data_IF_919558559490
#
_entry.id   IF_919558559490
#
_cell.length_a   1.000
_cell.length_b   1.000
_cell.length_c   1.000
_cell.angle_alpha   90.00
_cell.angle_beta   90.00
_cell.angle_gamma   90.00
#
_symmetry.space_group_name_H-M   'P 1'
#
loop_
_entity.id
_entity.type
_entity.pdbx_description
1 polymer ?
#
# COMPACT_ATOMS: atom_id res chain seq x y z
N UNK A 1 -50.46 -71.91 29.82
CA UNK A 1 -49.20 -72.07 29.10
C UNK A 1 -49.07 -70.34 28.00
N UNK A 2 -48.67 -69.21 28.94
CA UNK A 2 -48.52 -67.92 28.29
C UNK A 2 -47.04 -67.36 28.25
N UNK A 3 -46.52 -67.30 27.21
CA UNK A 3 -45.02 -66.93 27.07
C UNK A 3 -45.54 -65.39 27.21
N UNK A 4 -44.50 -64.52 27.83
CA UNK A 4 -44.33 -63.41 27.66
C UNK A 4 -43.06 -62.55 27.21
N UNK A 5 -43.26 -61.95 26.29
CA UNK A 5 -42.30 -61.33 25.29
C UNK A 5 -42.07 -59.78 25.96
N UNK A 6 -40.66 -59.96 26.09
CA UNK A 6 -40.27 -59.15 27.03
C UNK A 6 -39.25 -57.98 25.68
N UNK A 7 -39.94 -56.76 25.55
CA UNK A 7 -39.31 -55.87 24.28
C UNK A 7 -38.03 -55.24 25.30
N UNK A 8 -36.96 -55.37 24.66
CA UNK A 8 -35.83 -54.17 25.09
C UNK A 8 -35.78 -53.52 23.87
N UNK A 9 -35.96 -52.19 24.73
CA UNK A 9 -35.63 -50.33 24.00
C UNK A 9 -33.90 -50.25 23.94
N UNK A 10 -33.41 -50.21 23.26
CA UNK A 10 -32.33 -50.05 22.57
C UNK A 10 -32.30 -48.25 22.38
N UNK A 11 -31.71 -47.58 23.78
CA UNK A 11 -31.54 -46.20 23.42
C UNK A 11 -30.13 -45.71 22.52
N UNK A 12 -30.71 -45.46 21.38
CA UNK A 12 -29.31 -45.03 20.86
C UNK A 12 -28.83 -43.77 21.14
N UNK A 13 -27.82 -43.84 21.68
CA UNK A 13 -26.96 -41.74 22.00
C UNK A 13 -26.51 -41.23 20.91
N UNK A 14 -27.09 -40.46 20.35
CA UNK A 14 -26.51 -39.64 19.25
C UNK A 14 -25.82 -39.03 19.56
N UNK A 15 -24.09 -39.21 19.48
CA UNK A 15 -22.89 -38.30 19.73
C UNK A 15 -22.82 -37.76 18.40
N UNK A 16 -23.30 -35.70 18.99
CA UNK A 16 -22.78 -34.93 17.87
C UNK A 16 -21.08 -34.90 17.97
N UNK A 17 -20.48 -35.77 17.30
CA UNK A 17 -19.09 -34.91 17.08
C UNK A 17 -19.11 -33.73 16.33
N UNK A 18 -18.95 -32.63 17.24
CA UNK A 18 -18.25 -31.53 16.66
C UNK A 18 -16.92 -31.48 15.72
N UNK A 19 -17.06 -31.72 14.80
CA UNK A 19 -15.95 -31.53 13.77
C UNK A 19 -15.25 -30.22 13.57
N UNK A 20 -14.28 -30.26 14.43
CA UNK A 20 -13.10 -28.66 14.63
C UNK A 20 -12.57 -28.84 13.34
N UNK A 21 -12.82 -28.34 12.20
CA UNK A 21 -12.33 -28.22 10.93
C UNK A 21 -10.96 -27.35 11.07
N UNK A 22 -9.29 -28.34 10.97
CA UNK A 22 -8.17 -28.40 11.28
C UNK A 22 -8.10 -27.52 10.05
N UNK A 23 -7.85 -25.97 10.29
CA UNK A 23 -7.97 -25.28 9.15
C UNK A 23 -5.98 -26.03 8.70
N UNK A 24 -6.68 -26.83 7.85
CA UNK A 24 -4.45 -27.08 6.93
C UNK A 24 -3.98 -25.87 6.73
N UNK A 25 -2.81 -26.04 6.79
CA UNK A 25 -2.13 -24.89 6.49
C UNK A 25 -2.02 -24.77 5.21
N UNK A 26 -1.64 -23.34 4.87
CA UNK A 26 -1.86 -22.79 3.32
C UNK A 26 -0.53 -23.41 2.45
N UNK A 27 -0.79 -24.41 1.53
CA UNK A 27 0.52 -24.99 0.91
C UNK A 27 1.48 -23.82 0.48
N UNK A 28 2.54 -23.57 0.50
CA UNK A 28 3.23 -22.65 0.31
C UNK A 28 3.65 -21.12 1.08
N UNK A 29 2.21 -20.83 1.87
CA UNK A 29 2.65 -19.97 2.70
C UNK A 29 3.71 -19.66 4.00
N UNK A 30 4.63 -19.24 3.80
CA UNK A 30 5.93 -19.45 5.14
C UNK A 30 5.37 -18.21 6.03
N UNK A 31 4.87 -18.53 6.96
CA UNK A 31 4.31 -17.62 8.01
C UNK A 31 5.26 -17.29 8.82
N UNK A 32 6.04 -16.09 8.49
CA UNK A 32 7.04 -15.44 9.76
C UNK A 32 6.52 -15.40 10.94
N UNK A 33 7.34 -15.45 12.17
CA UNK A 33 7.04 -14.86 13.62
C UNK A 33 6.56 -13.61 13.54
N UNK A 34 6.77 -12.98 12.80
CA UNK A 34 6.60 -11.02 12.80
C UNK A 34 5.47 -10.81 12.26
N UNK A 35 4.37 -11.76 12.34
CA UNK A 35 2.98 -11.76 11.80
C UNK A 35 2.61 -10.98 10.60
N UNK A 36 3.39 -11.64 9.74
CA UNK A 36 3.10 -11.23 8.16
C UNK A 36 3.46 -12.88 7.02
N UNK A 37 2.92 -12.73 6.26
CA UNK A 37 2.87 -13.94 5.02
C UNK A 37 3.52 -13.42 3.73
N UNK A 38 4.40 -14.59 3.22
CA UNK A 38 5.33 -14.01 2.07
C UNK A 38 4.97 -14.87 1.04
N UNK A 39 4.93 -14.73 -0.31
CA UNK A 39 4.71 -15.52 -1.28
C UNK A 39 5.97 -16.42 -1.58
N UNK A 40 6.12 -17.98 -1.55
CA UNK A 40 6.59 -18.69 -1.96
C UNK A 40 7.56 -18.39 -3.45
N UNK A 41 8.87 -18.35 -3.65
CA UNK A 41 9.31 -18.29 -4.94
C UNK A 41 8.78 -18.37 -5.99
N UNK A 42 8.30 -19.34 -6.06
CA UNK A 42 7.83 -19.83 -7.16
C UNK A 42 6.26 -19.19 -7.73
N UNK A 43 5.93 -18.37 -7.36
CA UNK A 43 4.76 -17.35 -7.52
C UNK A 43 4.93 -16.01 -7.62
N UNK A 44 6.60 -15.88 -7.15
CA UNK A 44 6.94 -14.61 -7.93
C UNK A 44 8.17 -14.60 -9.03
N UNK A 45 8.31 -16.07 -10.17
CA UNK A 45 9.56 -16.37 -10.40
C UNK A 45 9.97 -16.18 -11.50
N UNK A 46 9.09 -15.47 -12.42
CA UNK A 46 8.77 -14.61 -13.94
C UNK A 46 9.94 -13.70 -13.58
N UNK A 47 10.91 -14.21 -14.65
CA UNK A 47 12.14 -12.97 -15.00
C UNK A 47 11.62 -11.80 -15.53
N UNK A 48 12.05 -10.63 -15.90
CA UNK A 48 12.01 -9.67 -16.28
C UNK A 48 11.76 -9.84 -17.79
N UNK A 49 12.40 -10.36 -18.19
CA UNK A 49 12.40 -10.78 -19.76
C UNK A 49 10.95 -11.55 -20.47
N UNK A 50 10.59 -12.78 -19.44
CA UNK A 50 9.40 -13.50 -19.15
C UNK A 50 8.15 -12.62 -19.02
N UNK A 51 8.29 -11.56 -18.18
CA UNK A 51 7.27 -10.83 -17.90
C UNK A 51 6.88 -9.46 -19.29
N UNK A 52 8.31 -9.48 -19.68
CA UNK A 52 7.97 -8.21 -20.61
C UNK A 52 7.37 -9.42 -21.94
N UNK A 53 7.96 -10.01 -22.17
CA UNK A 53 7.24 -11.12 -23.51
C UNK A 53 5.52 -11.99 -23.04
N UNK A 54 5.07 -11.99 -21.85
CA UNK A 54 3.85 -12.47 -21.50
C UNK A 54 3.12 -10.90 -21.12
N UNK A 55 3.42 -10.05 -20.46
CA UNK A 55 2.70 -8.95 -20.62
C UNK A 55 2.61 -7.64 -21.53
N UNK A 56 2.30 -8.46 -22.79
CA UNK A 56 1.67 -7.32 -24.00
C UNK A 56 1.40 -6.16 -23.40
N UNK A 57 0.87 -5.47 -24.43
CA UNK A 57 0.12 -4.38 -24.29
C UNK A 57 -1.75 -4.49 -24.50
N UNK A 58 -1.83 -5.90 -25.45
CA UNK A 58 -2.54 -6.21 -25.57
C UNK A 58 -3.69 -6.87 -24.11
N UNK A 59 -2.57 -8.37 -23.67
CA UNK A 59 -3.05 -8.89 -22.42
C UNK A 59 -3.30 -8.04 -21.13
N UNK A 60 -2.58 -6.34 -21.03
CA UNK A 60 -2.57 -5.67 -20.19
C UNK A 60 -3.84 -4.67 -20.17
N UNK A 61 -4.07 -4.43 -21.28
CA UNK A 61 -5.63 -4.24 -21.58
C UNK A 61 -6.78 -4.95 -21.71
N UNK A 62 -6.82 -6.22 -21.77
CA UNK A 62 -7.48 -7.22 -21.44
C UNK A 62 -7.72 -7.63 -20.11
N UNK A 63 -6.69 -7.72 -19.64
CA UNK A 63 -6.73 -7.61 -17.77
C UNK A 63 -7.69 -7.13 -17.03
N UNK A 64 -8.71 -7.92 -16.40
CA UNK A 64 -9.59 -7.55 -15.70
C UNK A 64 -9.68 -6.54 -14.44
N UNK A 65 -10.71 -5.71 -14.27
CA UNK A 65 -10.12 -5.34 -13.04
C UNK A 65 -10.83 -5.71 -11.69
N UNK A 66 -9.59 -5.76 -10.79
CA UNK A 66 -10.04 -6.50 -9.75
C UNK A 66 -11.08 -5.97 -8.80
N UNK A 67 -12.36 -6.84 -8.59
CA UNK A 67 -13.35 -6.33 -6.99
C UNK A 67 -13.20 -6.84 -6.02
N UNK A 68 -13.48 -6.26 -5.17
CA UNK A 68 -13.39 -7.49 -3.69
C UNK A 68 -15.13 -7.24 -3.33
N UNK A 69 -15.47 -7.88 -3.08
CA UNK A 69 -17.42 -8.27 -2.40
C UNK A 69 -16.59 -8.21 -1.05
N UNK A 70 -17.54 -7.31 -0.16
CA UNK A 70 -17.71 -7.23 1.00
C UNK A 70 -18.50 -8.16 1.31
N UNK A 71 -17.91 -9.11 2.28
CA UNK A 71 -19.64 -9.82 3.14
C UNK A 71 -20.12 -8.91 3.54
N UNK A 72 -20.66 -9.95 4.46
CA UNK A 72 -22.45 -9.24 5.52
C UNK A 72 -21.45 -9.43 6.36
N UNK A 73 -20.17 -9.67 6.88
CA UNK A 73 -20.22 -10.20 8.31
C UNK A 73 -18.86 -8.60 8.18
N UNK A 74 -18.58 -7.88 6.93
CA UNK A 74 -17.66 -7.21 7.48
C UNK A 74 -16.03 -7.36 6.78
N UNK A 75 -15.46 -8.75 6.44
CA UNK A 75 -14.79 -8.74 6.01
C UNK A 75 -14.72 -9.33 4.33
N UNK A 76 -13.69 -8.79 3.89
CA UNK A 76 -13.02 -9.29 2.51
C UNK A 76 -13.65 -10.64 1.66
N UNK A 77 -14.61 -10.68 0.83
CA UNK A 77 -15.30 -11.97 0.32
C UNK A 77 -14.27 -12.13 -0.55
N UNK A 78 -13.89 -13.30 -1.34
CA UNK A 78 -13.65 -13.44 -2.72
C UNK A 78 -13.02 -12.91 -3.88
N UNK A 79 -12.05 -12.85 -3.94
CA UNK A 79 -11.47 -11.28 -5.52
C UNK A 79 -12.46 -12.45 -6.48
N UNK A 80 -12.65 -10.78 -7.41
CA UNK A 80 -13.65 -11.35 -8.01
C UNK A 80 -13.16 -10.92 -9.32
N UNK A 81 -13.47 -10.78 -11.52
CA UNK A 81 -12.96 -10.20 -12.17
C UNK A 81 -14.10 -9.63 -12.56
N UNK A 82 -14.32 -8.24 -12.24
CA UNK A 82 -15.16 -6.99 -12.75
C UNK A 82 -15.86 -7.33 -13.86
N UNK A 83 -16.64 -7.69 -14.98
CA UNK A 83 -17.34 -6.99 -16.39
C UNK A 83 -17.08 -6.25 -16.65
N UNK A 84 -17.18 -4.95 -17.55
CA UNK A 84 -17.00 -3.87 -17.88
C UNK A 84 -18.57 -3.55 -17.62
N UNK A 85 -18.83 -2.41 -16.74
CA UNK A 85 -20.34 -1.97 -16.62
C UNK A 85 -20.43 -0.72 -17.27
N UNK A 86 -20.98 -0.36 -17.98
CA UNK A 86 -21.85 0.78 -19.14
C UNK A 86 -22.32 1.87 -18.13
N UNK A 87 -22.85 1.68 -16.56
CA UNK A 87 -24.18 2.13 -15.99
C UNK A 87 -22.90 3.13 -15.35
N UNK A 88 -23.96 4.52 -15.30
CA UNK A 88 -24.70 5.51 -14.77
C UNK A 88 -24.18 5.90 -13.26
N UNK A 89 -22.62 6.67 -13.34
CA UNK A 89 -22.40 7.42 -11.75
C UNK A 89 -22.55 8.90 -11.98
N UNK A 90 -24.08 9.42 -11.35
CA UNK A 90 -24.33 10.73 -11.41
C UNK A 90 -23.70 11.24 -9.89
N UNK A 91 -22.52 11.55 -9.19
CA UNK A 91 -22.12 12.02 -8.14
C UNK A 91 -21.68 13.28 -8.63
N UNK A 92 -22.84 14.46 -8.08
CA UNK A 92 -22.36 15.70 -8.05
C UNK A 92 -21.38 15.48 -6.95
N UNK A 93 -20.53 16.50 -7.49
CA UNK A 93 -19.72 16.91 -6.36
C UNK A 93 -17.88 16.10 -6.45
N UNK A 94 -18.10 15.39 -7.43
CA UNK A 94 -16.55 14.71 -6.82
C UNK A 94 -15.77 15.09 -8.04
N UNK A 95 -14.23 15.77 -7.42
CA UNK A 95 -13.56 15.92 -8.42
C UNK A 95 -12.52 14.86 -8.73
N UNK A 96 -12.53 13.89 -9.59
CA UNK A 96 -11.68 13.05 -9.98
C UNK A 96 -11.05 13.82 -11.60
N UNK A 97 -9.66 13.50 -11.84
CA UNK A 97 -9.56 14.28 -12.55
C UNK A 97 -7.67 13.59 -13.04
N UNK A 98 -8.32 13.30 -15.08
CA UNK A 98 -7.71 12.64 -15.52
C UNK A 98 -5.72 13.52 -15.74
N UNK A 99 -4.56 12.64 -15.24
CA UNK A 99 -3.30 13.32 -15.11
C UNK A 99 -2.93 12.78 -16.51
N UNK A 100 -2.80 14.13 -17.05
CA UNK A 100 -2.52 13.44 -18.69
C UNK A 100 -0.77 13.51 -18.64
N UNK A 101 0.10 14.28 -17.45
CA UNK A 101 1.30 13.79 -17.64
C UNK A 101 2.01 12.76 -16.90
N UNK A 102 1.27 11.61 -17.30
CA UNK A 102 2.22 10.64 -16.91
C UNK A 102 3.73 10.33 -16.67
N UNK A 103 3.95 10.17 -18.10
CA UNK A 103 6.02 10.60 -17.88
C UNK A 103 6.60 11.20 -17.12
N UNK A 104 5.71 12.53 -16.42
CA UNK A 104 6.54 13.53 -15.52
C UNK A 104 6.63 12.94 -13.94
N UNK A 105 7.64 13.27 -13.17
CA UNK A 105 7.31 12.85 -12.04
C UNK A 105 6.43 13.92 -11.49
N UNK A 106 5.97 13.77 -10.27
CA UNK A 106 5.41 12.88 -9.62
C UNK A 106 4.75 11.86 -10.48
N UNK A 107 3.95 11.86 -11.39
CA UNK A 107 2.79 10.74 -11.94
C UNK A 107 3.21 9.49 -12.25
N UNK A 108 5.00 9.42 -12.79
CA UNK A 108 5.21 8.31 -13.21
C UNK A 108 5.50 7.59 -12.29
N UNK A 109 5.86 7.60 -10.92
CA UNK A 109 5.85 6.89 -9.94
C UNK A 109 4.53 5.85 -9.96
N UNK A 110 3.26 6.49 -10.12
CA UNK A 110 1.91 5.51 -9.92
C UNK A 110 2.03 4.97 -11.58
N UNK A 111 1.81 3.32 -11.26
CA UNK A 111 0.92 2.35 -12.29
C UNK A 111 0.11 1.48 -12.27
N UNK A 112 0.39 0.84 -13.13
CA UNK A 112 -0.78 -0.02 -13.38
C UNK A 112 0.01 -1.61 -12.86
N UNK A 113 -0.58 -2.29 -11.90
CA UNK A 113 -0.06 -3.78 -11.35
C UNK A 113 -1.26 -4.93 -12.36
N UNK A 114 -0.39 -5.53 -13.07
CA UNK A 114 -1.39 -6.88 -13.25
C UNK A 114 -0.14 -8.29 -12.56
N UNK A 115 -1.64 -9.39 -13.05
CA UNK A 115 -0.74 -10.38 -12.08
C UNK A 115 -2.18 -11.54 -12.93
N UNK A 116 -2.20 -12.49 -12.04
CA UNK A 116 -2.95 -13.50 -12.74
C UNK A 116 -3.17 -14.39 -11.41
N UNK A 117 -4.41 -14.81 -11.49
CA UNK A 117 -5.18 -15.40 -10.18
C UNK A 117 -5.95 -17.09 -10.38
N UNK A 118 -5.16 -17.99 -10.01
CA UNK A 118 -5.57 -19.27 -10.59
C UNK A 118 -7.57 -19.54 -10.65
N UNK A 119 -8.08 -19.99 -11.22
CA UNK A 119 -9.35 -20.33 -12.00
C UNK A 119 -10.09 -18.54 -12.46
N UNK A 120 -9.37 -17.48 -11.90
CA UNK A 120 -9.79 -15.72 -12.20
C UNK A 120 -9.54 -15.23 -13.90
N UNK A 121 -7.75 -15.83 -14.21
CA UNK A 121 -7.19 -15.70 -15.10
C UNK A 121 -6.82 -14.25 -15.05
N UNK A 122 -6.24 -13.35 -15.69
CA UNK A 122 -5.29 -12.36 -15.76
C UNK A 122 -6.55 -11.01 -15.11
N UNK A 123 -5.69 -10.12 -14.19
CA UNK A 123 -5.88 -9.35 -13.70
C UNK A 123 -5.40 -7.69 -13.38
N UNK A 124 -5.88 -6.40 -13.29
CA UNK A 124 -5.29 -5.29 -13.21
C UNK A 124 -6.33 -4.93 -12.00
N UNK A 125 -4.95 -3.99 -11.44
CA UNK A 125 -4.93 -3.42 -10.00
C UNK A 125 -3.96 -1.53 -10.30
N UNK A 126 -4.23 -0.86 -9.35
CA UNK A 126 -3.17 -0.05 -9.50
C UNK A 126 -1.70 -0.03 -8.50
N UNK A 127 -0.46 -0.11 -8.13
CA UNK A 127 0.35 0.68 -7.68
C UNK A 127 1.16 1.57 -7.24
N UNK A 128 2.26 1.75 -6.63
CA UNK A 128 2.48 3.01 -6.38
C UNK A 128 4.21 3.06 -5.75
N UNK A 129 4.81 3.47 -6.40
CA UNK A 129 6.64 3.44 -6.06
C UNK A 129 6.56 4.28 -4.62
N UNK A 130 7.71 4.04 -3.68
CA UNK A 130 7.27 4.61 -2.43
C UNK A 130 9.30 4.03 -2.21
N UNK A 131 9.61 5.09 -1.54
CA UNK A 131 11.06 5.11 -1.22
C UNK A 131 11.69 3.95 -0.35
N UNK A 132 12.80 3.33 -0.21
CA UNK A 132 13.25 2.32 0.31
C UNK A 132 15.04 1.97 -0.26
N UNK A 133 15.76 1.73 0.68
CA UNK A 133 16.93 1.56 0.59
C UNK A 133 17.48 0.63 -1.00
N UNK A 134 16.46 -0.22 -1.00
CA UNK A 134 16.56 -1.43 -1.82
C UNK A 134 16.11 -0.59 -3.12
N UNK A 135 15.66 0.30 -3.11
CA UNK A 135 15.31 1.54 -4.12
C UNK A 135 13.56 0.63 -5.71
N UNK A 136 14.25 -0.37 -4.97
CA UNK A 136 12.73 -1.05 -6.15
C UNK A 136 11.52 -1.77 -5.34
N UNK A 137 11.14 -0.57 -3.97
CA UNK A 137 9.78 -1.09 -3.57
C UNK A 137 8.54 -0.69 -4.22
N UNK A 138 7.35 -1.26 -4.04
CA UNK A 138 5.63 -0.82 -4.42
C UNK A 138 4.94 -1.03 -3.13
N UNK A 139 3.79 0.09 -3.07
CA UNK A 139 2.97 -0.47 -2.60
C UNK A 139 1.07 -0.64 -3.16
N UNK A 140 0.57 -1.30 -2.89
CA UNK A 140 -0.52 -1.95 -3.14
C UNK A 140 -1.20 -2.26 -2.29
N UNK A 141 -2.56 -2.90 -2.83
CA UNK A 141 -3.79 -3.25 -1.49
C UNK A 141 -3.44 -4.80 -1.46
N UNK A 142 -3.79 -5.53 -0.52
CA UNK A 142 -3.76 -7.26 -0.07
C UNK A 142 -4.07 -8.07 -1.26
N UNK A 143 -5.33 -7.29 -1.22
CA UNK A 143 -6.61 -8.38 -2.23
C UNK A 143 -5.79 -8.29 -3.68
N UNK A 144 -4.65 -7.59 -3.80
CA UNK A 144 -4.13 -7.46 -5.44
C UNK A 144 -2.73 -8.40 -5.34
N UNK A 145 -2.58 -8.86 -4.09
CA UNK A 145 -1.41 -9.75 -3.52
C UNK A 145 -1.75 -11.48 -3.35
N UNK A 146 -2.76 -11.80 -2.48
CA UNK A 146 -3.38 -12.74 -2.01
C UNK A 146 -4.90 -12.59 -1.89
N UNK A 147 -5.15 -13.70 -2.57
CA UNK A 147 -6.87 -13.88 -2.39
C UNK A 147 -6.99 -14.58 -0.85
N UNK A 148 -7.54 -13.55 -0.05
CA UNK A 148 -8.08 -14.04 1.69
C UNK A 148 -9.31 -14.32 2.04
N UNK A 149 -10.16 -14.25 1.21
CA UNK A 149 -11.60 -14.16 1.30
C UNK A 149 -12.09 -15.51 0.45
N UNK A 150 -10.98 -16.06 -0.73
CA UNK A 150 -11.62 -16.79 -1.65
C UNK A 150 -10.84 -18.51 -1.38
N UNK A 151 -9.85 -18.20 -2.30
CA UNK A 151 -8.89 -19.31 -2.95
C UNK A 151 -8.16 -19.47 -1.96
N UNK A 152 -7.61 -18.28 -1.07
CA UNK A 152 -6.36 -17.88 -0.26
C UNK A 152 -5.00 -18.67 -0.52
N UNK A 153 -4.89 -17.85 -2.04
CA UNK A 153 -3.41 -17.94 -2.88
C UNK A 153 -3.29 -16.88 -3.43
N UNK A 154 -1.72 -17.10 -3.25
CA UNK A 154 -1.23 -15.75 -4.13
C UNK A 154 -1.57 -15.57 -5.21
N UNK A 155 -1.55 -14.30 -5.86
CA UNK A 155 -1.23 -13.91 -7.31
C UNK A 155 0.00 -14.29 -7.73
N UNK A 156 -0.11 -15.05 -9.17
CA UNK A 156 1.43 -15.21 -9.81
C UNK A 156 1.31 -14.08 -10.78
N UNK A 157 2.31 -14.11 -11.90
CA UNK A 157 2.80 -13.43 -12.90
C UNK A 157 2.56 -12.35 -12.88
N UNK A 158 3.02 -11.95 -11.39
CA UNK A 158 2.59 -9.96 -11.29
C UNK A 158 3.69 -9.28 -11.82
N UNK A 159 3.61 -8.19 -12.16
CA UNK A 159 4.50 -7.15 -13.00
C UNK A 159 3.52 -5.51 -12.72
N UNK A 160 4.66 -4.87 -12.55
CA UNK A 160 4.63 -3.43 -12.49
C UNK A 160 4.75 -2.86 -13.71
N UNK A 161 3.37 -1.52 -14.08
CA UNK A 161 3.62 -0.47 -15.28
C UNK A 161 3.87 0.62 -14.97
N UNK A 162 4.89 1.61 -14.39
CA UNK A 162 5.23 2.91 -14.03
C UNK A 162 4.76 3.75 -15.37
N UNK A 163 3.84 5.03 -14.77
CA UNK A 163 3.47 5.69 -15.72
C UNK A 163 3.07 5.07 -17.36
N UNK A 164 2.13 4.05 -16.58
CA UNK A 164 0.68 3.56 -18.10
C UNK A 164 0.22 4.36 -18.50
N UNK A 165 0.08 4.66 -19.54
CA UNK A 165 -1.03 5.57 -20.57
C UNK A 165 -1.76 5.19 -21.52
N UNK A 166 -2.67 4.85 -21.81
CA UNK A 166 -3.24 4.78 -22.80
C UNK A 166 -2.43 3.27 -23.73
N UNK A 167 -2.41 2.45 -23.55
CA UNK A 167 -1.76 1.57 -23.33
C UNK A 167 0.21 1.61 -24.01
N UNK A 168 0.13 2.50 -23.75
CA UNK A 168 1.63 2.83 -23.51
C UNK A 168 2.63 2.17 -22.62
N UNK A 169 3.93 1.83 -23.04
CA UNK A 169 4.55 1.49 -21.25
C UNK A 169 5.89 2.23 -21.28
N UNK A 170 6.22 3.29 -21.31
CA UNK A 170 7.01 4.45 -21.48
C UNK A 170 8.38 4.03 -20.38
N UNK A 171 8.06 2.77 -19.29
CA UNK A 171 8.98 2.51 -18.54
C UNK A 171 9.57 1.29 -18.58
N UNK A 172 8.51 0.60 -19.67
CA UNK A 172 8.48 -1.06 -19.41
C UNK A 172 7.50 -1.29 -18.43
N UNK A 173 7.91 -2.95 -18.34
CA UNK A 173 7.17 -4.02 -17.38
C UNK A 173 8.15 -4.36 -16.39
N UNK A 174 8.01 -4.55 -15.25
CA UNK A 174 8.69 -4.87 -14.37
C UNK A 174 8.06 -5.81 -13.11
N UNK A 175 8.83 -7.21 -13.32
CA UNK A 175 8.40 -7.95 -12.53
C UNK A 175 8.89 -8.09 -11.43
N UNK A 176 8.08 -8.42 -10.70
CA UNK A 176 7.78 -8.94 -8.96
C UNK A 176 8.30 -9.74 -8.39
N UNK A 177 9.49 -9.63 -8.03
CA UNK A 177 10.39 -10.93 -7.34
C UNK A 177 10.21 -10.77 -5.98
N UNK A 178 9.07 -10.72 -5.29
CA UNK A 178 8.93 -10.59 -3.65
C UNK A 178 7.71 -9.83 -3.10
N UNK A 179 6.83 -10.63 -2.17
CA UNK A 179 5.63 -9.55 -1.98
C UNK A 179 5.58 -10.33 -0.59
N UNK A 180 4.96 -9.12 0.53
CA UNK A 180 4.72 -9.56 1.92
C UNK A 180 3.25 -8.63 1.84
N UNK A 181 2.35 -9.32 2.97
CA UNK A 181 0.86 -8.40 3.18
C UNK A 181 1.27 -9.43 4.85
N UNK A 182 0.32 -8.16 5.30
CA UNK A 182 0.18 -8.69 7.20
C UNK A 182 -0.75 -9.53 7.36
N UNK A 183 -0.36 -10.68 8.36
CA UNK A 183 -0.90 -12.38 8.88
C UNK A 183 -2.86 -11.68 8.72
N UNK A 184 -2.73 -10.38 9.07
CA UNK A 184 -4.45 -10.03 9.53
C UNK A 184 -5.30 -10.22 8.41
N UNK A 185 -4.89 -9.61 6.97
CA UNK A 185 -5.05 -10.01 5.36
C UNK A 185 -5.22 -11.45 5.49
N UNK A 186 -4.25 -11.82 5.42
CA UNK A 186 -4.19 -13.37 4.60
C UNK A 186 -5.21 -14.50 5.86
N UNK A 187 -5.11 -14.15 7.00
CA UNK A 187 -5.91 -15.35 8.10
C UNK A 187 -7.48 -14.39 8.26
N UNK A 188 -7.63 -13.30 8.15
CA UNK A 188 -9.25 -13.05 8.34
C UNK A 188 -9.92 -12.09 7.12
N UNK A 189 -8.99 -11.75 6.25
CA UNK A 189 -9.75 -10.84 5.32
C UNK A 189 -10.14 -9.23 5.70
N UNK A 190 -9.13 -9.32 6.78
CA UNK A 190 -9.36 -7.66 7.64
C UNK A 190 -9.07 -6.46 6.64
N UNK A 191 -10.24 -5.52 5.68
CA UNK A 191 -10.12 -4.66 5.16
C UNK A 191 -9.11 -3.68 6.27
N UNK A 192 -9.14 -3.71 7.20
CA UNK A 192 -8.09 -2.53 8.11
C UNK A 192 -6.85 -2.94 8.07
N UNK A 193 -6.39 -4.07 7.05
CA UNK A 193 -4.94 -4.55 6.95
C UNK A 193 -5.03 -4.90 5.15
N UNK A 194 -5.74 -4.35 4.28
CA UNK A 194 -5.95 -4.19 2.62
C UNK A 194 -4.60 -3.81 2.20
N UNK A 195 -3.21 -4.52 2.38
CA UNK A 195 -2.19 -3.95 1.86
C UNK A 195 -1.00 -5.07 1.65
N UNK A 196 -0.16 -4.43 0.62
CA UNK A 196 1.02 -5.65 0.05
C UNK A 196 1.59 -4.43 -0.21
N UNK A 197 3.02 -5.40 0.57
CA UNK A 197 4.46 -4.16 -0.24
C UNK A 197 5.16 -5.69 -1.63
N UNK A 198 5.58 -5.11 -2.48
CA UNK A 198 6.47 -5.92 -3.47
C UNK A 198 7.57 -5.17 -3.89
N UNK A 199 8.32 -6.20 -4.03
CA UNK A 199 9.96 -5.70 -4.65
C UNK A 199 9.53 -6.35 -6.13
N UNK A 200 10.45 -5.21 -7.50
CA UNK A 200 10.46 -5.61 -8.69
C UNK A 200 11.60 -5.69 -9.00
N UNK A 201 12.64 -6.54 -9.53
CA UNK A 201 13.82 -6.99 -10.68
C UNK A 201 14.53 -5.73 -10.72
N UNK A 202 15.66 -5.53 -10.62
CA UNK A 202 16.36 -4.48 -11.13
C UNK A 202 16.27 -4.99 -12.85
N UNK A 203 16.43 -3.57 -13.49
CA UNK A 203 16.66 -3.24 -15.12
C UNK A 203 17.89 -3.31 -15.18
N UNK A 204 18.53 -3.05 -16.49
CA UNK A 204 19.69 -2.63 -16.62
C UNK A 204 20.15 -1.29 -16.52
N UNK A 205 19.01 -0.34 -16.65
CA UNK A 205 19.16 1.16 -16.54
C UNK A 205 19.00 0.94 -14.64
N UNK A 206 18.79 0.34 -14.10
CA UNK A 206 19.10 0.58 -12.23
C UNK A 206 17.90 -0.15 -11.61
N UNK A 207 17.61 0.21 -10.51
CA UNK A 207 16.31 0.37 -9.78
C UNK A 207 14.96 0.62 -10.02
N UNK A 208 13.97 0.49 -10.27
CA UNK A 208 12.71 1.11 -10.08
C UNK A 208 12.82 2.73 -9.30
N UNK A 209 12.96 2.47 -8.68
CA UNK A 209 12.94 4.59 -7.86
C UNK A 209 14.38 4.91 -8.41
N UNK A 210 15.53 4.13 -9.05
CA UNK A 210 16.32 5.21 -10.16
C UNK A 210 15.88 5.92 -11.69
N UNK A 211 14.93 4.91 -11.99
CA UNK A 211 14.29 5.41 -13.06
C UNK A 211 13.46 6.36 -13.27
N UNK A 212 12.27 5.79 -12.07
CA UNK A 212 11.40 6.89 -12.05
C UNK A 212 10.96 7.60 -10.93
N UNK A 213 11.53 7.45 -10.04
CA UNK A 213 11.83 8.13 -8.59
C UNK A 213 11.05 7.19 -7.89
N UNK A 214 10.87 8.07 -6.91
CA UNK A 214 9.40 7.15 -5.71
C UNK A 214 8.52 8.45 -4.96
N UNK A 215 7.90 7.65 -4.34
CA UNK A 215 6.65 9.23 -3.14
C UNK A 215 7.40 8.36 -2.29
N UNK A 216 7.52 9.15 -1.20
CA UNK A 216 7.95 8.65 0.31
C UNK A 216 6.77 7.82 0.74
N UNK A 217 7.19 7.51 2.06
CA UNK A 217 6.24 6.57 3.05
C UNK A 217 5.97 7.28 4.15
N UNK A 218 4.77 6.73 4.39
CA UNK A 218 4.80 7.62 6.28
C UNK A 218 3.58 6.93 6.87
N UNK A 219 4.05 6.36 7.95
CA UNK A 219 3.28 5.72 9.32
C UNK A 219 3.02 6.44 10.33
N UNK A 220 1.44 6.19 10.81
CA UNK A 220 1.00 7.08 12.07
C UNK A 220 0.55 8.03 12.03
N UNK A 221 0.37 8.10 10.63
CA UNK A 221 0.14 9.87 9.99
C UNK A 221 -1.30 10.29 10.24
N UNK A 222 -1.62 11.54 10.70
CA UNK A 222 -2.56 12.26 11.11
C UNK A 222 -4.11 11.88 10.02
N UNK A 223 -4.62 11.58 10.45
CA UNK A 223 -6.19 11.57 9.57
C UNK A 223 -6.32 12.76 9.21
N UNK A 224 -6.20 13.69 9.89
CA UNK A 224 -6.89 15.22 8.75
C UNK A 224 -6.18 16.17 7.90
N UNK A 225 -5.61 14.97 7.19
CA UNK A 225 -4.63 15.98 5.88
C UNK A 225 -5.84 15.35 4.28
N UNK A 226 -5.08 17.04 4.06
CA UNK A 226 -5.53 16.47 2.51
C UNK A 226 -5.03 14.92 1.34
N UNK A 227 -5.91 14.36 1.01
CA UNK A 227 -4.91 13.12 0.46
C UNK A 227 -5.37 13.74 -1.29
N UNK A 228 -3.84 13.22 -2.04
CA UNK A 228 -3.93 13.16 -3.52
C UNK A 228 -4.02 11.49 -3.52
N UNK A 229 -5.41 10.75 -4.10
CA UNK A 229 -5.26 9.79 -4.48
C UNK A 229 -5.30 9.02 -5.57
N UNK A 230 -4.34 8.19 -6.27
CA UNK A 230 -3.81 8.11 -7.49
C UNK A 230 -4.31 6.43 -8.21
N UNK A 231 -5.01 6.07 -9.33
CA UNK A 231 -5.09 4.93 -9.40
C UNK A 231 -5.78 5.18 -10.71
N UNK A 232 -5.83 3.72 -11.87
CA UNK A 232 -6.38 3.19 -13.13
C UNK A 232 -7.88 2.74 -12.68
N UNK A 233 -8.72 3.13 -12.67
CA UNK A 233 -10.26 2.60 -12.63
C UNK A 233 -10.11 2.06 -13.77
N UNK A 234 -11.09 1.01 -14.01
CA UNK A 234 -11.35 0.94 -14.88
C UNK A 234 -13.47 0.86 -15.02
N UNK A 235 -13.79 1.63 -14.47
CA UNK A 235 -15.65 1.42 -13.53
C UNK A 235 -15.36 2.73 -13.36
N UNK A 236 -16.82 3.44 -13.40
CA UNK A 236 -17.52 4.71 -13.02
C UNK A 236 -17.67 5.72 -14.08
N UNK A 237 -16.84 6.55 -14.63
CA UNK A 237 -16.93 7.55 -15.30
C UNK A 237 -16.15 6.80 -16.74
N UNK A 238 -16.91 7.60 -17.91
CA UNK A 238 -16.68 7.08 -19.08
C UNK A 238 -14.59 7.60 -19.26
N UNK A 239 -14.63 8.17 -18.50
CA UNK A 239 -12.65 8.54 -18.23
C UNK A 239 -12.32 7.04 -17.79
N UNK A 240 -12.74 6.64 -16.73
CA UNK A 240 -12.06 5.39 -16.18
C UNK A 240 -12.15 3.99 -17.28
N UNK A 241 -11.37 3.84 -17.94
CA UNK A 241 -11.35 2.93 -18.33
C UNK A 241 -10.33 1.84 -18.85
N UNK A 242 -9.83 1.95 -17.26
CA UNK A 242 -8.18 1.25 -17.01
C UNK A 242 -7.18 1.74 -17.89
N UNK A 243 -7.34 2.89 -18.92
CA UNK A 243 -5.93 3.07 -19.47
C UNK A 243 -5.52 4.77 -18.94
N UNK A 244 -6.27 5.25 -18.07
CA UNK A 244 -5.35 6.57 -17.93
C UNK A 244 -5.26 6.95 -15.92
N UNK A 245 -3.99 7.03 -15.69
CA UNK A 245 -3.83 7.99 -14.60
C UNK A 245 -5.03 8.63 -14.35
N UNK A 246 -5.95 8.54 -12.85
CA UNK A 246 -7.29 9.35 -12.40
C UNK A 246 -6.32 9.59 -10.59
N UNK A 247 -6.92 10.83 -10.71
CA UNK A 247 -6.51 11.76 -9.79
C UNK A 247 -7.89 12.31 -8.35
N UNK A 248 -7.94 11.74 -7.65
CA UNK A 248 -8.93 12.48 -6.80
C UNK A 248 -7.73 13.36 -5.58
N UNK A 249 -8.77 14.72 -5.08
CA UNK A 249 -8.32 15.18 -4.06
C UNK A 249 -9.32 15.48 -2.97
N UNK A 250 -9.16 14.86 -1.90
CA UNK A 250 -9.79 14.80 -0.68
C UNK A 250 -9.46 15.17 0.58
N UNK A 251 -10.16 15.67 1.58
CA UNK A 251 -9.92 15.66 3.04
C UNK A 251 -10.28 14.47 3.23
N UNK A 252 -9.74 13.84 4.59
CA UNK A 252 -9.72 12.46 4.83
C UNK A 252 -11.19 12.52 5.82
N UNK A 253 -11.47 11.70 5.99
CA UNK A 253 -12.47 10.91 6.94
C UNK A 253 -12.25 9.43 7.86
N UNK A 254 -13.06 8.69 8.70
CA UNK A 254 -12.36 7.25 9.22
C UNK A 254 -13.60 6.95 7.90
N UNK A 255 -13.19 5.47 7.99
CA UNK A 255 -13.55 4.46 7.63
C UNK A 255 -15.12 4.18 8.40
N UNK A 256 -16.33 3.92 8.23
CA UNK A 256 -17.25 3.43 9.11
C UNK A 256 -17.41 2.03 9.73
N UNK A 257 -16.64 1.08 8.86
CA UNK A 257 -16.12 0.25 9.46
C UNK A 257 -15.21 -0.62 10.16
N UNK A 258 -15.36 -1.49 11.20
CA UNK A 258 -14.66 -2.25 12.21
C UNK A 258 -14.34 -3.38 11.69
N UNK A 259 -12.93 -3.95 11.51
CA UNK A 259 -12.31 -5.15 10.74
C UNK A 259 -11.37 -6.05 11.77
N UNK A 260 -11.53 -5.20 13.10
CA UNK A 260 -10.12 -5.76 14.30
C UNK A 260 -9.17 -5.15 14.27
N UNK A 261 -8.96 -4.10 13.18
CA UNK A 261 -7.57 -3.15 13.39
C UNK A 261 -7.82 -1.94 13.53
N UNK A 262 -6.61 -0.90 13.53
CA UNK A 262 -6.60 0.18 13.38
C UNK A 262 -7.79 0.86 12.46
N UNK A 263 -8.71 1.89 12.68
CA UNK A 263 -9.86 2.01 11.79
C UNK A 263 -9.09 2.16 10.57
N UNK A 264 -9.68 2.71 9.88
CA UNK A 264 -9.23 2.58 8.07
C UNK A 264 -9.69 4.18 7.76
N UNK A 265 -8.83 4.94 6.67
CA UNK A 265 -9.13 5.84 6.05
C UNK A 265 -10.25 6.20 5.17
N UNK A 266 -10.95 7.12 5.25
CA UNK A 266 -11.98 7.36 4.06
C UNK A 266 -11.58 8.76 3.04
N UNK A 267 -12.32 8.76 1.83
CA UNK A 267 -12.14 10.27 1.58
C UNK A 267 -12.89 10.08 0.08
N UNK A 268 -13.43 11.40 -0.22
CA UNK A 268 -14.62 11.70 -1.22
C UNK A 268 -13.75 11.17 -2.80
N UNK A 269 -13.64 10.26 -3.67
CA UNK A 269 -12.99 10.16 -4.71
C UNK A 269 -14.19 8.95 -5.32
N UNK A 270 -14.20 8.56 -6.46
CA UNK A 270 -15.56 8.15 -7.56
C UNK A 270 -14.82 7.04 -8.43
N UNK A 271 -13.36 6.74 -7.49
CA UNK A 271 -12.67 6.08 -8.26
C UNK A 271 -13.22 4.31 -8.48
N UNK A 272 -13.80 3.78 -8.69
CA UNK A 272 -13.99 2.05 -8.95
C UNK A 272 -13.01 1.43 -8.86
N UNK A 273 -13.59 -0.32 -9.18
CA UNK A 273 -12.10 -1.45 -9.84
C UNK A 273 -11.11 -0.91 -10.46
N UNK A 274 -9.95 -1.84 -10.45
CA UNK A 274 -9.21 -1.25 -10.91
C UNK A 274 -8.21 -0.42 -10.07
N UNK A 275 -8.85 0.44 -9.55
CA UNK A 275 -7.98 1.69 -8.59
C UNK A 275 -7.08 0.66 -7.47
N UNK A 276 -7.67 -0.22 -7.35
CA UNK A 276 -7.76 -0.79 -5.85
C UNK A 276 -5.56 -0.78 -5.89
N UNK A 277 -5.26 -0.89 -4.74
CA UNK A 277 -3.55 -0.66 -4.25
C UNK A 277 -2.99 0.84 -4.79
N UNK A 278 -3.99 1.74 -5.74
CA UNK A 278 -3.55 2.78 -5.80
C UNK A 278 -3.41 3.82 -4.36
N UNK A 279 -1.91 4.30 -4.42
CA UNK A 279 -1.41 5.23 -3.46
C UNK A 279 -2.07 6.66 -3.11
N UNK A 280 -2.28 6.84 -1.75
CA UNK A 280 -3.32 8.24 -1.36
C UNK A 280 -1.85 8.81 -0.75
N UNK A 281 -1.49 9.70 -1.38
CA UNK A 281 -0.27 10.74 -1.14
C UNK A 281 -0.68 11.95 0.11
N UNK A 282 -0.37 11.87 1.28
CA UNK A 282 -0.48 13.33 2.01
C UNK A 282 0.83 14.20 2.01
N UNK A 283 0.15 15.38 2.17
CA UNK A 283 1.58 16.68 1.88
C UNK A 283 2.29 16.73 0.67
N UNK A 284 1.73 16.15 -0.53
CA UNK A 284 2.32 16.24 -1.98
C UNK A 284 3.55 15.05 -1.56
N UNK A 285 3.97 14.19 -0.69
CA UNK A 285 5.48 14.04 -0.43
C UNK A 285 5.09 12.47 -0.43
N UNK A 286 4.88 11.30 0.01
CA UNK A 286 4.60 10.23 0.58
C UNK A 286 3.40 9.92 1.03
N UNK A 287 3.23 8.65 0.54
CA UNK A 287 2.02 7.37 0.58
C UNK A 287 1.31 7.37 1.93
N UNK A 288 0.30 7.00 2.43
CA UNK A 288 -0.20 6.60 4.10
C UNK A 288 -1.29 6.07 3.93
N UNK A 289 -1.81 5.43 2.90
CA UNK A 289 -2.78 4.71 2.54
C UNK A 289 -2.39 3.73 0.99
N UNK A 290 -3.61 3.12 0.64
CA UNK A 290 -4.10 2.57 -0.55
C UNK A 290 -5.72 2.33 -0.82
N UNK A 291 -6.08 2.63 -2.11
CA UNK A 291 -7.41 2.05 -2.13
C UNK A 291 -7.43 0.56 -2.19
N UNK A 292 -8.40 0.53 -1.29
CA UNK A 292 -9.22 -0.80 -0.75
C UNK A 292 -10.25 -1.44 -1.43
N UNK A 293 -11.61 -0.16 -0.91
CA UNK A 293 -12.54 -1.22 -0.95
C UNK A 293 -13.28 -0.01 -0.83
N UNK A 294 -14.88 -0.16 -1.49
CA UNK A 294 -16.16 0.68 -1.37
C UNK A 294 -16.81 -0.08 -0.64
N UNK A 295 -18.33 0.48 0.07
CA UNK A 295 -19.46 0.26 0.15
C UNK A 295 -20.48 1.03 -0.52
N UNK A 296 -21.17 -0.64 -1.36
CA UNK A 296 -22.34 -0.82 -2.31
C UNK A 296 -23.43 0.04 -1.95
N UNK A 297 -24.37 0.02 -0.87
CA UNK A 297 -25.29 0.79 -0.16
C UNK A 297 -25.06 1.80 0.53
N UNK A 298 -24.05 2.56 1.39
CA UNK A 298 -23.79 3.92 1.99
C UNK A 298 -21.90 4.31 1.58
N UNK A 299 -21.85 4.08 0.36
CA UNK A 299 -20.76 4.22 0.08
C UNK A 299 -20.21 5.16 -1.11
N UNK A 300 -21.50 5.45 -1.71
CA UNK A 300 -21.75 6.25 -3.02
C UNK A 300 -20.48 7.31 -3.04
N UNK A 301 -19.60 7.41 -4.11
CA UNK A 301 -18.57 8.38 -4.16
C UNK A 301 -17.10 8.32 -2.98
N UNK A 302 -17.13 7.19 -2.38
CA UNK A 302 -16.24 7.06 -1.18
C UNK A 302 -15.50 5.97 -1.61
N UNK A 303 -13.69 6.40 -1.43
CA UNK A 303 -13.19 5.12 -0.90
C UNK A 303 -12.37 4.93 0.11
N UNK A 304 -12.40 3.66 0.09
CA UNK A 304 -11.92 3.41 1.34
C UNK A 304 -10.24 2.79 1.58
N UNK A 305 -9.66 2.78 2.83
CA UNK A 305 -8.02 1.81 2.76
C UNK A 305 -7.69 2.48 4.06
N UNK A 306 -6.66 1.12 3.89
CA UNK A 306 -5.94 0.64 5.54
C UNK A 306 -5.74 2.23 6.10
N UNK A 307 -5.14 2.16 7.21
CA UNK A 307 -4.35 3.26 8.07
C UNK A 307 -2.70 2.81 8.27
N UNK A 308 -2.03 3.18 7.51
CA UNK A 308 -0.81 2.64 7.94
C UNK A 308 -0.34 3.13 9.19
N UNK A 309 -0.36 2.11 9.41
CA UNK A 309 0.25 2.16 11.73
C UNK A 309 1.33 1.38 11.60
N UNK A 310 1.24 0.55 13.16
CA UNK A 310 2.38 0.00 13.32
C UNK A 310 2.75 -1.35 12.97
N UNK A 311 1.81 -1.63 12.23
CA UNK A 311 1.66 -3.29 11.66
C UNK A 311 2.60 -2.60 10.12
N UNK A 312 2.23 -2.25 9.38
CA UNK A 312 2.75 -1.28 7.87
C UNK A 312 4.13 -1.18 8.03
N UNK A 313 4.27 -0.23 9.04
CA UNK A 313 5.67 0.01 9.39
C UNK A 313 6.34 -1.05 9.77
N UNK A 314 6.18 -2.11 10.57
CA UNK A 314 6.56 -3.20 10.79
C UNK A 314 7.08 -4.07 9.78
N UNK A 315 5.93 -4.03 8.81
CA UNK A 315 6.57 -4.88 7.52
C UNK A 315 7.30 -4.07 6.56
N UNK A 316 7.13 -2.43 6.18
CA UNK A 316 8.82 -1.82 5.66
C UNK A 316 9.59 -1.94 6.37
N UNK A 317 9.94 -2.34 7.77
CA UNK A 317 11.06 -2.53 8.63
C UNK A 317 11.03 -4.46 8.53
N UNK A 318 10.54 -5.09 7.84
CA UNK A 318 10.31 -6.56 8.21
C UNK A 318 11.93 -7.31 7.25
N UNK A 319 12.56 -7.95 8.36
CA UNK A 319 13.87 -9.14 7.56
C UNK A 319 13.01 -10.50 7.90
N UNK A 320 12.24 -10.55 6.64
CA UNK A 320 11.78 -11.52 6.11
C UNK A 320 12.77 -12.86 5.76
N UNK A 321 12.87 -14.35 5.80
CA UNK A 321 13.48 -15.05 5.79
C UNK A 321 13.45 -15.24 3.74
N UNK A 322 14.33 -14.93 3.09
CA UNK A 322 14.02 -15.75 1.51
C UNK A 322 14.19 -14.03 0.99
N UNK A 323 13.76 -12.79 1.84
CA UNK A 323 13.53 -11.52 1.45
C UNK A 323 14.79 -10.55 1.68
N UNK A 324 15.21 -10.18 0.70
CA UNK A 324 16.63 -9.54 0.64
C UNK A 324 15.83 -8.63 1.36
N UNK A 325 16.55 -7.69 2.68
CA UNK A 325 16.04 -6.43 3.32
C UNK A 325 15.11 -5.29 2.38
N UNK A 326 14.09 -5.02 2.35
CA UNK A 326 13.11 -3.88 1.80
C UNK A 326 14.37 -2.17 2.25
N UNK A 327 15.26 -2.61 3.04
CA UNK A 327 16.23 -1.85 3.03
C UNK A 327 15.24 -0.78 3.59
N UNK A 328 14.46 -0.66 4.88
CA UNK A 328 13.75 0.84 5.15
C UNK A 328 14.44 1.76 5.79
N UNK A 329 14.15 3.02 4.87
CA UNK A 329 14.95 3.93 5.49
C UNK A 329 15.04 4.18 6.87
N UNK A 330 16.45 4.55 7.66
CA UNK A 330 16.73 5.43 9.15
C UNK A 330 16.96 6.38 8.86
N UNK A 331 17.01 6.81 10.28
CA UNK A 331 17.52 8.34 11.17
C UNK A 331 17.86 7.79 12.15
N UNK A 332 19.23 8.17 12.49
CA UNK A 332 20.00 7.64 13.75
C UNK A 332 19.73 6.01 13.91
N UNK A 333 20.07 5.30 13.11
CA UNK A 333 19.22 4.08 13.73
C UNK A 333 17.99 3.52 13.98
N UNK A 334 16.79 3.87 13.94
CA UNK A 334 15.37 3.71 13.90
C UNK A 334 14.95 3.99 12.51
N UNK A 335 13.75 2.76 12.77
CA UNK A 335 12.97 3.16 11.22
C UNK A 335 12.26 4.46 10.95
N UNK A 336 12.35 5.52 9.94
CA UNK A 336 11.40 6.45 10.01
C UNK A 336 10.01 6.44 10.08
N UNK A 337 8.92 7.20 10.67
CA UNK A 337 7.71 7.01 10.49
C UNK A 337 7.18 8.27 9.53
N UNK A 338 8.32 9.35 8.84
CA UNK A 338 7.98 9.83 7.44
C UNK A 338 9.18 9.86 6.82
N UNK A 339 9.22 9.07 5.61
CA UNK A 339 10.41 8.61 5.09
C UNK A 339 9.76 9.77 3.70
N UNK A 340 11.20 10.72 3.34
CA UNK A 340 10.58 11.30 1.76
C UNK A 340 11.56 10.47 0.74
N UNK A 341 11.75 11.74 -0.54
CA UNK A 341 12.53 10.67 -1.59
C UNK A 341 13.72 11.83 -1.95
N UNK A 342 14.54 11.23 -3.14
CA UNK A 342 15.26 11.81 -3.26
C UNK A 342 14.97 13.36 -4.03
N UNK A 343 13.85 14.02 -3.73
CA UNK A 343 13.91 15.14 -4.36
C UNK A 343 13.33 16.14 -3.17
N UNK A 344 13.47 17.65 -3.56
CA UNK A 344 13.04 18.42 -2.53
C UNK A 344 11.53 18.62 -2.39
N UNK A 345 11.62 18.36 -0.87
CA UNK A 345 10.12 17.92 -0.43
C UNK A 345 10.06 19.22 0.71
N UNK A 346 8.58 18.85 1.23
CA UNK A 346 8.38 19.98 2.13
C UNK A 346 7.53 18.67 3.21
N UNK A 347 8.05 18.50 4.19
CA UNK A 347 7.76 17.29 5.32
C UNK A 347 7.18 18.16 6.55
N UNK A 348 6.68 17.37 6.79
CA UNK A 348 6.03 17.76 8.17
C UNK A 348 5.80 16.42 9.43
N UNK A 349 6.11 16.72 10.45
CA UNK A 349 5.85 15.45 11.52
C UNK A 349 4.50 16.26 12.01
N UNK A 350 4.07 15.35 13.21
CA UNK A 350 2.36 15.58 14.07
C UNK A 350 3.10 16.51 15.22
N UNK A 351 2.09 15.92 16.11
CA UNK A 351 1.94 16.28 17.66
C UNK A 351 2.71 15.41 18.40
N UNK A 352 3.59 14.48 18.32
CA UNK A 352 3.76 13.32 18.41
C UNK A 352 5.30 13.06 18.06
N UNK A 353 5.77 12.11 19.04
CA UNK A 353 7.37 11.91 18.36
C UNK A 353 7.64 11.38 17.10
N UNK A 354 8.30 11.70 15.98
CA UNK A 354 8.44 11.24 14.77
C UNK A 354 10.04 11.35 14.60
N UNK A 355 9.82 10.26 13.34
CA UNK A 355 11.11 9.98 13.17
C UNK A 355 11.42 10.31 11.94
N UNK A 356 12.15 11.25 11.23
CA UNK A 356 11.65 12.07 9.70
C UNK A 356 13.22 11.70 8.72
N UNK A 357 13.32 10.76 7.82
CA UNK A 357 14.35 10.70 6.96
C UNK A 357 13.74 11.28 5.89
N UNK A 358 14.76 12.35 5.09
CA UNK A 358 14.46 13.29 4.29
C UNK A 358 14.80 12.43 3.19
N UNK A 359 16.15 12.16 2.98
CA UNK A 359 16.76 11.08 2.10
C UNK A 359 17.84 12.05 1.49
N UNK A 360 16.57 12.85 -0.10
CA UNK A 360 18.10 13.38 -1.06
C UNK A 360 17.15 14.42 -1.35
N UNK A 361 17.50 16.01 -2.05
CA UNK A 361 17.31 16.92 -2.18
C UNK A 361 17.30 17.90 -1.26
N UNK A 362 16.87 19.07 -2.23
CA UNK A 362 16.82 20.57 -0.88
C UNK A 362 15.92 20.64 0.03
N UNK A 363 15.53 19.88 1.15
CA UNK A 363 13.87 19.55 1.75
C UNK A 363 14.42 20.50 2.43
N UNK A 364 12.66 20.62 3.10
CA UNK A 364 12.11 21.64 4.69
C UNK A 364 11.87 20.95 5.46
N UNK A 365 12.03 20.38 5.95
CA UNK A 365 11.46 19.32 7.02
C UNK A 365 11.15 20.48 8.66
N UNK A 366 10.11 19.76 9.13
CA UNK A 366 9.45 20.48 10.34
C UNK A 366 8.46 19.32 11.24
N UNK A 367 9.76 18.94 12.27
CA UNK A 367 8.83 18.23 13.52
C UNK A 367 7.87 18.11 13.89
N UNK A 368 7.53 19.45 14.53
CA UNK A 368 6.27 19.53 14.76
C UNK A 368 6.63 19.60 16.22
N UNK A 369 5.00 19.09 17.39
CA UNK A 369 5.23 18.78 18.80
C UNK A 369 5.81 17.52 19.24
N UNK A 370 6.50 17.26 19.75
CA UNK A 370 7.11 16.02 20.41
C UNK A 370 9.26 15.80 20.41
N UNK A 371 9.37 14.95 21.02
CA UNK A 371 10.78 14.50 20.50
C UNK A 371 11.21 13.90 19.39
N UNK A 372 11.36 15.13 18.32
CA UNK A 372 11.46 14.17 16.90
C UNK A 372 13.53 14.11 16.66
N UNK A 373 13.29 13.37 15.70
CA UNK A 373 14.63 12.98 15.18
C UNK A 373 14.21 13.21 13.33
N UNK A 374 15.59 14.02 13.45
CA UNK A 374 15.21 14.40 11.57
C UNK A 374 16.84 14.04 11.04
N UNK A 375 16.69 13.33 10.11
CA UNK A 375 17.71 13.17 9.33
C UNK A 375 17.49 14.10 7.64
N UNK A 376 18.45 15.11 7.24
CA UNK A 376 17.83 15.72 5.76
C UNK A 376 18.66 14.84 5.23
N UNK A 377 19.73 14.63 5.05
CA UNK A 377 20.19 13.41 4.01
C UNK A 377 21.37 14.02 2.95
N UNK A 378 20.94 14.11 1.99
CA UNK A 378 21.99 14.69 0.87
C UNK A 378 20.91 15.82 0.04
N UNK A 379 21.88 17.27 0.31
CA UNK A 379 21.00 18.12 -0.51
C UNK A 379 21.66 19.90 0.36
N UNK A 380 20.73 20.59 0.47
CA UNK A 380 20.78 21.94 1.18
C UNK A 380 19.36 21.92 1.57
N UNK A 381 19.45 21.56 3.16
CA UNK A 381 17.80 21.10 4.04
C UNK A 381 17.57 22.09 5.19
N UNK A 382 16.74 22.11 5.12
CA UNK A 382 15.96 23.46 6.06
C UNK A 382 15.70 22.59 7.32
N UNK A 383 16.13 22.18 8.23
CA UNK A 383 15.68 21.34 9.60
C UNK A 383 14.72 21.82 10.57
N UNK A 384 13.85 22.12 11.05
CA UNK A 384 13.29 22.59 12.35
C UNK A 384 12.72 21.41 13.37
N UNK A 385 13.09 21.47 14.44
CA UNK A 385 12.85 20.59 15.33
C UNK A 385 11.36 21.25 15.70
N UNK A 386 11.36 22.37 16.16
CA UNK A 386 10.10 23.18 16.63
C UNK A 386 10.11 22.82 18.43
N UNK A 387 9.19 21.61 19.04
CA UNK A 387 8.69 22.24 20.42
C UNK A 387 8.99 20.51 20.90
N UNK A 388 9.60 20.56 21.83
CA UNK A 388 10.21 19.68 22.61
C UNK A 388 12.13 19.02 22.43
N UNK A 389 12.08 18.13 23.05
CA UNK A 389 13.73 18.06 22.53
C UNK A 389 13.75 16.81 21.38
N UNK A 390 14.59 17.47 20.26
CA UNK A 390 14.80 17.31 18.96
C UNK A 390 16.19 16.91 18.67
N UNK A 391 16.49 16.02 17.89
CA UNK A 391 17.93 15.49 17.14
C UNK A 391 17.60 15.56 15.84
N UNK A 392 18.65 16.43 15.53
CA UNK A 392 18.48 16.90 13.76
C UNK A 392 20.27 16.69 13.31
N UNK A 393 19.84 15.87 12.21
CA UNK A 393 21.23 15.99 11.30
C UNK A 393 20.83 16.12 9.96
N UNK A 394 21.72 16.93 9.60
CA UNK A 394 21.75 17.65 8.24
C UNK A 394 21.72 16.86 7.06
N UNK A 395 23.27 16.17 7.48
CA UNK A 395 23.90 15.28 6.82
C UNK A 395 24.94 15.85 5.36
N UNK A 396 24.62 15.63 4.16
CA UNK A 396 26.12 15.95 2.94
C UNK A 396 25.03 17.25 2.45
N UNK A 397 25.89 18.02 2.95
CA UNK A 397 25.07 19.30 2.30
C UNK A 397 25.69 20.66 2.63
N UNK A 398 24.81 21.98 2.40
CA UNK A 398 24.87 22.59 3.03
C UNK A 398 23.89 23.17 4.18
N UNK A 399 23.88 22.43 5.23
CA UNK A 399 22.30 22.01 6.08
C UNK A 399 21.84 23.02 7.20
N UNK A 400 20.79 23.89 7.34
CA UNK A 400 20.36 24.98 8.24
C UNK A 400 19.56 23.65 9.07
N UNK A 401 19.84 23.80 10.73
CA UNK A 401 18.72 23.25 11.36
C UNK A 401 18.57 24.57 12.37
N UNK A 402 17.46 24.07 13.03
CA UNK A 402 16.68 24.81 14.50
C UNK A 402 16.47 24.07 15.16
N UNK A 403 16.05 24.17 16.19
CA UNK A 403 15.98 23.55 17.12
C UNK A 403 14.79 23.51 17.63
N UNK A 404 14.26 24.90 18.00
CA UNK A 404 13.39 25.40 18.47
C UNK A 404 12.89 25.28 19.85
N UNK A 405 12.20 25.36 20.90
CA UNK A 405 11.79 25.32 22.31
C UNK A 405 12.58 23.94 22.88
N UNK A 406 12.79 23.58 24.03
CA UNK A 406 13.64 22.71 24.85
C UNK A 406 14.99 22.56 24.26
N UNK A 407 15.59 21.15 24.91
CA UNK A 407 16.83 20.43 24.98
C UNK A 407 17.20 19.68 23.08
N UNK A 408 17.30 20.66 22.53
CA UNK A 408 17.77 20.26 21.33
C UNK A 408 19.03 19.86 20.80
N UNK A 409 19.37 18.60 19.87
CA UNK A 409 20.99 18.30 19.84
C UNK A 409 20.57 18.42 18.01
N UNK A 410 21.42 19.09 17.99
CA UNK A 410 22.09 18.79 16.17
C UNK A 410 23.36 18.84 15.41
N UNK A 411 23.53 18.26 14.58
CA UNK A 411 24.73 17.31 13.94
C UNK A 411 24.89 17.70 12.07
N UNK A 412 25.74 18.05 12.02
CA UNK A 412 26.16 18.70 10.44
C UNK A 412 25.11 19.72 9.86
N UNK A 413 25.21 20.48 10.60
CA UNK A 413 24.46 21.61 10.40
C UNK A 413 25.12 23.11 10.05
N UNK A 414 24.72 24.20 9.65
CA UNK A 414 24.74 25.72 10.38
C UNK A 414 23.67 25.81 11.17
N UNK A 415 23.95 26.73 12.13
CA UNK A 415 22.88 27.13 12.96
C UNK A 415 22.55 28.03 12.44
N UNK A 416 21.42 28.33 12.17
CA UNK A 416 20.15 28.97 12.04
C UNK A 416 20.26 30.42 13.03
N UNK A 417 20.35 31.51 12.68
CA UNK A 417 19.92 32.37 14.27
C UNK A 417 18.36 31.92 14.69
N UNK A 418 18.98 31.50 16.08
CA UNK A 418 17.73 32.30 16.93
C UNK A 418 17.22 33.43 16.78
N UNK A 419 16.07 33.16 16.49
CA UNK A 419 14.84 34.51 16.59
C UNK A 419 14.85 34.82 18.07
N UNK A 420 15.47 36.17 18.88
CA UNK A 420 15.58 36.03 20.64
C UNK A 420 14.25 36.03 20.61
#
# INVERSE_FOLDING_TARGET
MRITRARASIAATAMLAASAACLAPVPGASASQQGFVTAPPAATAMSRAEAQRYWTPERIAAAAPLALAASRGGHAGAVRTAAPDPARVTAAGMRSVWVRKTKRYPNRVHGKLVGTYAGLGNFSCSATVVSSGSGSLITTAGHCAFDAGGTRRFATDLAFIPGFARGQLPYGVWSVTNLVAPAQWSRHASFDYDVAMMRTQRSPFGTLQHVVGSRGIGFGQSRRQRILAYGYPARGKPAHNGFKLIRCSSRQGRDPGRFGGPRGRAIRCDMKQGASGGGWVAQRSFVVSNSSHIYTRRGHGRNFGPYYGKVVKAMYGARVPGWPSIGPARCRGQIATIVGSNRAERLRGGNGRDVIAALGGNDRVSGGKGNDVICGGRGRDRLAGNGGRDRLEGGQGRDVCRGGGGRNQTKGCRFGAQPG
#
